data_IF_674409191701
#
_entry.id   IF_674409191701
#
_cell.length_a   1.000
_cell.length_b   1.000
_cell.length_c   1.000
_cell.angle_alpha   90.00
_cell.angle_beta   90.00
_cell.angle_gamma   90.00
#
_symmetry.space_group_name_H-M   'P 1'
#
loop_
_entity.id
_entity.type
_entity.pdbx_description
1 polymer ?
#
# COMPACT_ATOMS: atom_id res chain seq x y z
N UNK A 1 57.72 -30.21 38.79
CA UNK A 1 56.78 -30.99 37.64
C UNK A 1 55.25 -30.64 37.83
N UNK A 2 55.15 -29.32 37.50
CA UNK A 2 53.36 -29.60 37.50
C UNK A 2 53.51 -28.17 36.34
N UNK A 3 53.35 -27.79 35.27
CA UNK A 3 53.20 -26.56 34.57
C UNK A 3 52.44 -27.07 33.64
N UNK A 4 50.82 -27.23 32.95
CA UNK A 4 50.40 -27.21 31.43
C UNK A 4 48.99 -27.31 31.67
N UNK A 5 47.94 -26.66 32.61
CA UNK A 5 46.41 -27.19 32.84
C UNK A 5 45.89 -25.63 32.84
N UNK A 6 46.18 -24.37 32.90
CA UNK A 6 45.63 -22.75 32.78
C UNK A 6 45.69 -22.83 31.14
N UNK A 7 46.21 -22.72 30.40
CA UNK A 7 45.85 -22.39 29.11
C UNK A 7 44.72 -22.50 28.15
N UNK A 8 43.75 -23.29 28.48
CA UNK A 8 43.06 -24.34 27.04
C UNK A 8 41.66 -23.46 27.83
N UNK A 9 41.21 -22.92 28.74
CA UNK A 9 40.00 -21.70 29.25
C UNK A 9 39.60 -20.59 28.56
N UNK A 10 41.12 -19.62 28.35
CA UNK A 10 40.59 -18.57 27.37
C UNK A 10 40.16 -18.31 26.26
N UNK A 11 39.95 -19.03 25.77
CA UNK A 11 39.81 -19.05 24.13
C UNK A 11 38.26 -19.15 23.53
N UNK A 12 37.63 -20.10 23.95
CA UNK A 12 36.32 -20.73 23.90
C UNK A 12 35.17 -19.33 24.21
N UNK A 13 35.33 -18.18 24.98
CA UNK A 13 34.20 -17.76 25.41
C UNK A 13 34.51 -16.08 24.50
N UNK A 14 35.28 -16.18 23.34
CA UNK A 14 35.25 -15.08 22.72
C UNK A 14 34.31 -14.74 21.56
N UNK A 15 33.76 -16.58 21.08
CA UNK A 15 33.22 -16.42 19.85
C UNK A 15 31.78 -16.55 19.62
N UNK A 16 31.27 -16.07 20.91
CA UNK A 16 29.85 -16.22 21.04
C UNK A 16 29.08 -14.44 20.96
N UNK A 17 29.82 -13.42 21.07
CA UNK A 17 29.42 -12.44 21.26
C UNK A 17 29.72 -11.71 19.55
N UNK A 18 28.78 -12.23 18.87
CA UNK A 18 28.83 -11.51 17.22
C UNK A 18 27.42 -12.15 16.30
N UNK A 19 26.86 -12.08 16.77
CA UNK A 19 25.19 -12.07 16.08
C UNK A 19 24.14 -11.43 16.48
N UNK A 20 24.81 -10.42 16.78
CA UNK A 20 23.30 -9.18 16.90
C UNK A 20 22.87 -8.92 15.18
N UNK A 21 22.04 -9.50 14.88
CA UNK A 21 21.45 -9.46 13.32
C UNK A 21 20.87 -7.83 13.95
N UNK A 22 21.17 -6.62 13.26
CA UNK A 22 20.85 -5.38 13.03
C UNK A 22 19.54 -5.88 12.00
N UNK A 23 18.35 -6.06 12.67
CA UNK A 23 17.08 -5.84 11.72
C UNK A 23 16.94 -4.77 11.55
N UNK A 24 17.82 -4.49 10.59
CA UNK A 24 17.43 -3.09 10.00
C UNK A 24 16.33 -2.61 9.35
N UNK A 25 15.42 -2.32 9.72
CA UNK A 25 13.90 -1.40 9.67
C UNK A 25 14.39 -0.94 7.52
N UNK A 26 14.26 -2.36 6.82
CA UNK A 26 13.72 -2.01 5.39
C UNK A 26 12.53 -0.95 5.09
N UNK A 27 11.68 -0.54 6.02
CA UNK A 27 10.51 0.01 5.53
C UNK A 27 10.46 0.99 4.89
N UNK A 28 11.78 2.06 5.05
CA UNK A 28 11.79 3.34 4.33
C UNK A 28 12.14 3.25 2.80
N UNK A 29 12.94 2.64 2.44
CA UNK A 29 13.25 3.06 1.10
C UNK A 29 12.90 1.26 0.44
N UNK A 30 11.92 0.98 0.58
CA UNK A 30 11.37 -0.63 -0.22
C UNK A 30 11.42 -0.31 -1.76
N UNK A 31 11.96 -1.01 -2.77
CA UNK A 31 11.64 -0.47 -4.18
C UNK A 31 10.06 -0.42 -4.32
N UNK A 32 9.39 0.03 -4.95
CA UNK A 32 7.62 0.08 -5.57
C UNK A 32 7.50 -1.06 -6.75
N UNK A 33 7.11 -2.02 -5.59
CA UNK A 33 6.63 -3.44 -6.34
C UNK A 33 6.18 -2.91 -7.64
N UNK A 34 6.37 -3.89 -8.81
CA UNK A 34 6.34 -3.74 -10.46
C UNK A 34 5.38 -5.16 -10.78
N UNK A 35 4.77 -4.59 -11.68
CA UNK A 35 3.89 -5.54 -12.53
C UNK A 35 4.69 -6.72 -12.66
N UNK A 36 3.98 -7.74 -12.91
CA UNK A 36 4.48 -9.41 -12.40
C UNK A 36 4.72 -10.19 -11.27
N UNK A 37 4.89 -9.03 -10.22
CA UNK A 37 5.20 -8.91 -8.85
C UNK A 37 3.72 -9.61 -7.96
N UNK A 38 3.93 -10.41 -6.86
CA UNK A 38 3.16 -10.40 -5.85
C UNK A 38 2.82 -9.08 -5.41
N UNK A 39 1.54 -8.78 -4.81
CA UNK A 39 1.18 -7.27 -4.38
C UNK A 39 1.90 -7.66 -2.61
N UNK A 40 2.34 -6.76 -2.17
CA UNK A 40 3.01 -6.73 -0.84
C UNK A 40 1.34 -6.85 0.07
N UNK A 41 1.21 -7.69 1.19
CA UNK A 41 0.00 -7.64 1.99
C UNK A 41 0.28 -6.80 2.85
N UNK A 42 -1.37 -6.72 3.18
CA UNK A 42 -1.28 -5.49 4.09
C UNK A 42 -2.98 -5.83 5.00
N UNK A 43 -2.44 -4.90 6.00
CA UNK A 43 -4.22 -5.28 7.02
C UNK A 43 -4.12 -3.45 7.32
N UNK A 44 -4.96 -2.79 6.68
CA UNK A 44 -5.55 -1.93 7.68
C UNK A 44 -7.18 -1.36 8.18
N UNK A 45 -6.94 -0.04 8.92
CA UNK A 45 -8.20 -0.01 9.39
C UNK A 45 -9.10 1.33 8.19
N UNK A 46 -9.62 0.50 8.23
CA UNK A 46 -10.65 1.57 7.15
C UNK A 46 -11.92 2.23 7.96
N UNK A 47 -12.54 3.54 7.18
CA UNK A 47 -13.51 4.44 7.85
C UNK A 47 -14.49 4.02 8.19
N UNK A 48 -14.99 3.10 8.23
CA UNK A 48 -16.19 2.36 8.98
C UNK A 48 -15.80 1.16 10.38
N UNK A 49 -14.00 1.64 10.53
CA UNK A 49 -14.11 1.20 11.65
C UNK A 49 -13.13 -0.53 11.54
N UNK A 50 -13.96 -0.98 10.24
CA UNK A 50 -13.37 -2.13 9.94
C UNK A 50 -11.97 -2.28 9.65
N UNK A 51 -11.02 -3.74 9.88
CA UNK A 51 -9.91 -3.89 9.03
C UNK A 51 -9.76 -4.63 7.72
N UNK A 52 -9.13 -4.30 7.20
CA UNK A 52 -9.31 -4.29 5.75
C UNK A 52 -8.09 -5.07 4.99
N UNK A 53 -7.78 -6.54 4.90
CA UNK A 53 -6.67 -7.03 4.71
C UNK A 53 -6.51 -7.12 2.97
N UNK A 54 -6.11 -7.21 2.11
CA UNK A 54 -5.93 -7.20 0.57
C UNK A 54 -6.07 -8.37 0.50
N UNK A 55 -5.57 -9.69 1.23
CA UNK A 55 -6.25 -11.17 0.90
C UNK A 55 -7.53 -11.14 0.78
N UNK A 56 -8.07 -10.29 1.38
CA UNK A 56 -9.84 -9.87 1.55
C UNK A 56 -10.31 -9.73 0.38
N UNK A 57 -9.26 -9.56 -0.75
CA UNK A 57 -9.88 -9.64 -1.99
C UNK A 57 -9.68 -10.71 -2.83
N UNK A 58 -9.08 -11.44 -2.59
CA UNK A 58 -8.91 -12.42 -3.23
C UNK A 58 -10.52 -13.09 -4.15
N UNK A 59 -9.67 -13.15 -5.22
CA UNK A 59 -11.06 -13.48 -6.28
C UNK A 59 -11.51 -12.54 -7.81
N UNK A 60 -11.27 -11.27 -6.52
CA UNK A 60 -11.26 -10.08 -7.56
C UNK A 60 -10.06 -9.11 -7.72
N UNK A 61 -10.49 -8.36 -9.06
CA UNK A 61 -9.98 -7.09 -9.05
C UNK A 61 -9.44 -6.57 -8.33
N UNK A 62 -8.38 -5.93 -7.80
CA UNK A 62 -8.02 -4.60 -6.88
C UNK A 62 -7.28 -3.31 -8.01
N UNK A 63 -8.33 -2.14 -7.83
CA UNK A 63 -7.87 -1.03 -7.86
C UNK A 63 -6.79 -0.23 -6.15
N UNK A 64 -6.23 -0.60 -6.08
CA UNK A 64 -5.46 -0.02 -5.13
C UNK A 64 -4.53 1.59 -5.51
N UNK A 65 -5.33 2.91 -5.04
CA UNK A 65 -4.63 3.78 -5.04
C UNK A 65 -4.41 4.18 -3.98
N UNK A 66 -3.05 5.07 -4.24
CA UNK A 66 -2.66 6.05 -3.14
C UNK A 66 -2.55 7.26 -3.49
N UNK A 67 -2.70 8.38 -2.14
CA UNK A 67 -3.28 9.74 -2.19
C UNK A 67 -3.13 10.75 -1.13
N UNK A 68 -2.61 11.68 -1.30
CA UNK A 68 -1.89 12.43 -0.63
C UNK A 68 -2.36 12.49 0.62
N UNK A 69 -3.71 13.48 0.53
CA UNK A 69 -4.62 13.95 1.55
C UNK A 69 -5.80 13.56 1.35
N UNK A 70 -6.66 13.60 2.66
CA UNK A 70 -8.24 13.85 2.41
C UNK A 70 -8.80 15.46 2.35
N UNK A 71 -10.03 15.74 1.55
CA UNK A 71 -10.34 17.22 1.36
C UNK A 71 -9.65 17.88 0.59
N UNK A 72 -8.36 17.40 -0.13
CA UNK A 72 -8.07 18.56 -1.26
C UNK A 72 -8.13 18.16 -2.56
N UNK A 73 -8.59 19.57 -3.43
CA UNK A 73 -9.27 19.47 -4.62
C UNK A 73 -8.52 18.17 -5.34
N UNK A 74 -7.61 17.86 -5.69
CA UNK A 74 -6.93 16.76 -6.93
C UNK A 74 -7.32 15.06 -6.29
N UNK A 75 -7.66 15.28 -5.15
CA UNK A 75 -7.51 13.82 -4.06
C UNK A 75 -9.66 13.78 -4.26
N UNK A 76 -10.25 15.33 -4.13
CA UNK A 76 -11.56 14.89 -4.19
C UNK A 76 -11.96 14.89 -5.32
N UNK A 77 -11.25 15.29 -6.74
CA UNK A 77 -11.41 15.12 -8.02
C UNK A 77 -11.37 13.51 -8.59
N UNK A 78 -10.42 12.88 -7.93
CA UNK A 78 -10.06 11.35 -8.13
C UNK A 78 -10.90 10.78 -7.88
N UNK A 79 -11.59 10.69 -6.56
CA UNK A 79 -12.49 9.86 -5.29
C UNK A 79 -13.93 10.30 -6.25
N UNK A 80 -14.41 11.37 -6.61
CA UNK A 80 -15.18 11.72 -7.48
C UNK A 80 -15.31 10.65 -8.67
N UNK A 81 -14.21 10.66 -9.53
CA UNK A 81 -14.15 9.92 -10.84
C UNK A 81 -13.92 8.67 -10.67
N UNK A 82 -13.59 7.97 -9.85
CA UNK A 82 -14.01 6.73 -9.14
C UNK A 82 -14.99 6.38 -8.30
N UNK A 83 -15.69 7.05 -7.83
CA UNK A 83 -17.40 6.89 -7.83
C UNK A 83 -17.89 6.90 -8.58
N UNK A 84 -18.22 8.02 -9.88
CA UNK A 84 -19.11 7.89 -10.88
C UNK A 84 -18.68 6.54 -11.70
N UNK A 85 -17.68 5.99 -11.34
CA UNK A 85 -17.53 4.80 -12.37
C UNK A 85 -17.75 3.28 -11.01
N UNK A 86 -17.74 3.70 -10.17
CA UNK A 86 -17.89 2.58 -9.25
C UNK A 86 -19.12 1.19 -10.07
N UNK A 87 -19.90 1.37 -10.84
CA UNK A 87 -20.64 0.56 -11.35
C UNK A 87 -20.03 -0.25 -12.48
N UNK A 88 -19.21 0.66 -13.12
CA UNK A 88 -18.87 -0.10 -14.04
C UNK A 88 -17.34 -1.37 -13.61
N UNK A 89 -16.41 -0.55 -12.38
CA UNK A 89 -15.67 -1.59 -11.98
C UNK A 89 -16.43 -2.70 -10.85
N UNK A 90 -17.29 -2.54 -10.65
CA UNK A 90 -18.49 -3.86 -9.93
C UNK A 90 -18.77 -4.47 -11.05
N UNK A 91 -19.05 -4.26 -12.35
CA UNK A 91 -19.52 -5.22 -13.73
C UNK A 91 -18.28 -6.30 -13.38
N UNK A 92 -17.05 -5.40 -13.62
CA UNK A 92 -15.76 -5.95 -14.17
C UNK A 92 -15.50 -6.94 -12.57
N UNK A 93 -16.24 -7.15 -11.73
CA UNK A 93 -15.58 -7.85 -10.52
C UNK A 93 -14.37 -6.99 -9.54
N UNK A 94 -14.25 -5.75 -9.81
CA UNK A 94 -13.29 -5.11 -9.47
C UNK A 94 -13.31 -4.30 -8.36
N UNK A 95 -12.55 -3.94 -7.29
CA UNK A 95 -13.05 -3.47 -6.17
C UNK A 95 -12.06 -1.89 -6.18
N UNK A 96 -12.49 -0.98 -5.76
CA UNK A 96 -11.81 0.30 -5.56
C UNK A 96 -11.48 0.62 -4.10
N UNK A 97 -9.88 0.69 -3.60
CA UNK A 97 -9.45 0.81 -2.17
C UNK A 97 -8.22 2.15 -2.66
N UNK A 98 -9.11 3.10 -1.58
CA UNK A 98 -7.90 4.25 -1.39
C UNK A 98 -6.95 4.27 -0.31
N UNK A 99 -5.80 4.24 -0.20
CA UNK A 99 -4.91 4.48 0.57
C UNK A 99 -4.50 6.17 0.90
N UNK A 100 -4.45 6.68 2.12
CA UNK A 100 -3.75 7.57 2.72
C UNK A 100 -3.06 7.19 4.03
N UNK A 101 -2.03 8.54 4.54
CA UNK A 101 -1.65 8.35 5.89
C UNK A 101 -2.86 9.29 6.94
N UNK A 102 -3.47 9.44 6.17
CA UNK A 102 -4.98 10.28 7.08
C UNK A 102 -5.75 9.33 7.97
N UNK A 103 -6.51 9.67 9.22
CA UNK A 103 -6.81 8.76 10.41
C UNK A 103 -8.10 8.65 9.45
N UNK A 104 -8.55 7.63 10.01
CA UNK A 104 -9.95 6.79 10.00
C UNK A 104 -11.21 7.51 10.14
N UNK A 105 -10.85 8.97 10.57
CA UNK A 105 -11.80 9.50 11.26
C UNK A 105 -12.09 10.29 9.83
N UNK A 106 -10.72 10.96 9.52
CA UNK A 106 -10.77 12.22 8.60
C UNK A 106 -11.45 11.58 7.34
N UNK A 107 -10.98 10.12 6.93
CA UNK A 107 -11.62 9.21 5.92
C UNK A 107 -13.32 9.23 5.86
N UNK A 108 -13.90 9.06 7.14
CA UNK A 108 -15.46 9.11 7.51
C UNK A 108 -15.43 9.85 6.85
N UNK A 109 -14.98 11.25 6.90
CA UNK A 109 -15.80 13.04 6.96
C UNK A 109 -15.66 12.91 5.41
N UNK A 110 -14.62 12.26 5.13
CA UNK A 110 -14.68 12.18 3.29
C UNK A 110 -15.07 11.79 2.70
N UNK A 111 -15.81 10.20 2.89
CA UNK A 111 -16.58 9.50 2.32
C UNK A 111 -17.88 10.09 2.64
N UNK A 112 -18.34 10.71 3.55
CA UNK A 112 -19.85 11.23 4.06
C UNK A 112 -19.72 12.75 3.34
N UNK A 113 -19.16 13.78 3.32
CA UNK A 113 -19.06 14.62 2.47
C UNK A 113 -19.19 14.98 0.81
N UNK A 114 -18.45 13.70 0.28
CA UNK A 114 -18.11 13.37 -0.58
C UNK A 114 -18.79 12.12 -1.51
N UNK A 115 -19.89 11.60 -0.29
CA UNK A 115 -20.58 10.28 -0.80
C UNK A 115 -19.96 9.45 -1.47
N UNK A 116 -18.47 9.12 -1.16
CA UNK A 116 -17.80 7.70 -0.93
C UNK A 116 -18.59 6.33 -1.08
N UNK A 117 -18.24 5.49 -2.06
CA UNK A 117 -18.88 4.26 -1.22
C UNK A 117 -17.94 2.89 -1.34
N UNK A 118 -16.71 3.34 -1.58
CA UNK A 118 -15.97 2.32 -1.79
C UNK A 118 -14.73 2.59 -0.32
N UNK A 119 -14.06 1.96 0.21
CA UNK A 119 -13.33 1.82 1.17
C UNK A 119 -11.87 2.76 1.06
N UNK A 120 -11.63 3.47 2.05
CA UNK A 120 -10.82 4.19 2.17
C UNK A 120 -10.02 3.76 3.33
N UNK A 121 -8.52 3.68 3.17
CA UNK A 121 -7.59 2.55 4.29
C UNK A 121 -6.30 3.64 5.06
N UNK A 122 -7.06 3.93 6.06
CA UNK A 122 -5.65 4.75 7.20
C UNK A 122 -4.47 3.96 7.49
N UNK A 123 -3.35 4.65 6.75
CA UNK A 123 -1.91 4.08 7.07
C UNK A 123 -0.98 5.12 7.60
N UNK A 124 -1.22 5.53 9.06
CA UNK A 124 -0.91 6.57 10.00
C UNK A 124 0.45 6.11 10.07
N UNK A 125 0.94 5.00 10.39
CA UNK A 125 2.21 4.17 10.50
C UNK A 125 3.06 4.48 9.53
N UNK A 126 2.20 4.83 7.82
CA UNK A 126 2.97 4.93 7.13
C UNK A 126 3.63 3.95 6.60
N UNK A 127 3.32 2.48 6.85
CA UNK A 127 4.01 1.15 6.65
C UNK A 127 3.71 0.73 5.12
N UNK A 128 2.78 0.70 4.98
CA UNK A 128 2.65 0.43 3.13
C UNK A 128 2.77 1.44 2.55
N UNK A 129 2.39 3.02 2.55
CA UNK A 129 2.64 3.44 1.81
C UNK A 129 4.44 3.29 1.67
N UNK A 130 5.13 3.05 2.43
CA UNK A 130 6.65 2.78 2.31
C UNK A 130 6.50 1.56 1.67
N UNK A 131 6.11 0.25 1.61
CA UNK A 131 5.87 -0.64 1.25
C UNK A 131 5.64 -0.92 0.15
N UNK A 132 4.79 0.03 -0.58
CA UNK A 132 4.53 -0.31 -2.26
C UNK A 132 5.00 1.63 -2.81
N UNK A 133 6.53 1.77 -2.34
CA UNK A 133 7.38 2.67 -2.87
C UNK A 133 6.15 3.95 -2.90
N UNK A 134 5.23 4.48 -2.18
CA UNK A 134 4.32 5.33 -2.35
C UNK A 134 5.12 6.77 -1.63
N UNK A 135 6.19 6.18 -0.49
CA UNK A 135 6.17 7.70 0.13
C UNK A 135 6.53 8.75 -0.65
N UNK A 136 6.03 10.29 0.18
CA UNK A 136 6.67 11.34 -0.32
C UNK A 136 7.01 12.22 0.24
N UNK A 137 8.28 12.81 0.38
CA UNK A 137 8.27 14.29 1.79
C UNK A 137 8.06 15.42 0.95
N UNK A 138 7.21 16.26 1.59
CA UNK A 138 6.47 17.32 1.27
C UNK A 138 6.69 18.23 2.51
N UNK A 139 7.96 19.32 2.02
CA UNK A 139 8.78 19.86 3.54
C UNK A 139 8.41 19.53 4.61
N UNK A 140 9.30 18.58 4.46
CA UNK A 140 8.84 17.43 5.79
C UNK A 140 7.61 16.44 6.76
N UNK A 141 6.76 16.84 5.79
CA UNK A 141 5.38 16.04 6.15
C UNK A 141 5.63 14.43 4.95
N UNK A 142 5.50 13.58 5.76
CA UNK A 142 5.79 12.29 4.88
C UNK A 142 4.10 12.05 4.51
N UNK A 143 3.88 12.02 3.51
CA UNK A 143 2.60 11.62 2.87
C UNK A 143 2.57 10.73 1.67
N UNK A 144 1.26 9.80 1.22
CA UNK A 144 1.69 9.22 0.13
C UNK A 144 1.93 9.69 -1.46
N UNK A 145 2.10 9.47 -2.34
CA UNK A 145 2.54 10.00 -3.82
C UNK A 145 1.04 9.23 -4.14
N UNK A 146 0.56 10.03 -5.16
CA UNK A 146 -0.25 9.44 -6.07
C UNK A 146 0.07 8.15 -7.26
N UNK A 147 0.42 7.13 -6.87
CA UNK A 147 0.22 5.94 -7.67
C UNK A 147 -0.78 5.06 -7.28
N UNK A 148 -1.13 3.94 -8.44
CA UNK A 148 -1.94 3.07 -8.49
C UNK A 148 -1.65 1.80 -9.09
N UNK A 149 -1.77 0.50 -8.36
CA UNK A 149 -1.48 -0.30 -8.51
C UNK A 149 -2.82 -1.85 -8.97
N UNK A 150 -3.12 -2.14 -10.09
CA UNK A 150 -4.20 -2.77 -10.69
C UNK A 150 -3.75 -4.50 -10.10
N UNK A 151 -4.60 -5.08 -9.56
CA UNK A 151 -3.59 -6.43 -8.68
C UNK A 151 -5.24 -7.19 -8.97
N UNK A 152 -4.46 -8.19 -9.87
CA UNK A 152 -5.49 -9.44 -10.25
C UNK A 152 -5.98 -10.71 -9.39
N UNK A 153 -6.94 -11.09 -9.94
CA UNK A 153 -7.78 -11.91 -8.83
C UNK A 153 -6.96 -12.83 -8.17
N UNK A 154 -5.71 -13.47 -8.36
CA UNK A 154 -4.59 -14.04 -7.51
C UNK A 154 -3.41 -13.40 -7.24
N UNK A 155 -3.48 -11.55 -6.59
CA UNK A 155 -3.44 -11.18 -5.87
C UNK A 155 -1.52 -10.62 -6.32
N UNK A 156 -1.42 -10.70 -7.72
CA UNK A 156 -0.40 -9.93 -8.36
C UNK A 156 -0.69 -8.96 -8.92
N UNK A 157 0.52 -8.09 -9.41
CA UNK A 157 0.23 -6.52 -9.88
C UNK A 157 0.43 -6.74 -11.17
N UNK A 158 -0.43 -6.43 -11.82
CA UNK A 158 -0.71 -6.56 -13.87
C UNK A 158 -0.13 -5.01 -13.97
N UNK A 159 -0.31 -4.60 -13.37
CA UNK A 159 -0.18 -2.65 -14.16
C UNK A 159 0.10 -1.58 -12.71
N UNK A 160 1.32 -0.61 -12.83
CA UNK A 160 1.26 0.36 -11.70
C UNK A 160 1.06 1.46 -12.87
N UNK A 161 0.80 2.38 -12.16
CA UNK A 161 0.89 4.35 -12.65
C UNK A 161 1.26 4.96 -11.51
N UNK A 162 1.97 5.91 -12.09
CA UNK A 162 2.68 6.81 -11.06
C UNK A 162 2.77 8.06 -11.12
N UNK A 163 2.56 9.07 -10.50
CA UNK A 163 1.90 10.15 -10.25
C UNK A 163 1.15 10.87 -11.86
N UNK A 164 -0.26 10.06 -11.63
CA UNK A 164 -1.00 9.67 -12.00
C UNK A 164 -2.04 11.44 -12.05
N UNK A 165 -2.99 12.12 -13.18
CA UNK A 165 -3.76 13.14 -13.18
C UNK A 165 -4.90 12.48 -12.67
N UNK A 166 -5.37 13.20 -11.88
CA UNK A 166 -6.82 12.80 -10.87
C UNK A 166 -7.81 13.15 -11.62
N UNK A 167 -7.87 13.74 -12.97
CA UNK A 167 -9.20 14.06 -13.78
C UNK A 167 -9.46 13.11 -15.07
N UNK A 168 -8.51 12.28 -15.34
CA UNK A 168 -8.70 11.03 -16.31
C UNK A 168 -8.27 9.57 -15.92
N UNK A 169 -7.77 9.47 -14.51
CA UNK A 169 -7.33 8.11 -14.11
C UNK A 169 -8.36 7.16 -13.82
N UNK A 170 -9.46 7.20 -13.58
CA UNK A 170 -10.70 6.17 -13.74
C UNK A 170 -10.94 5.86 -15.04
N UNK A 171 -10.62 6.54 -15.92
CA UNK A 171 -10.60 5.78 -17.55
C UNK A 171 -9.85 5.12 -17.65
N UNK A 172 -8.74 5.59 -17.69
CA UNK A 172 -7.65 4.63 -17.90
C UNK A 172 -6.93 3.42 -16.81
N UNK A 173 -7.61 3.27 -15.76
CA UNK A 173 -7.72 2.27 -15.17
C UNK A 173 -8.73 1.44 -15.82
N UNK A 174 -10.03 1.65 -15.85
CA UNK A 174 -11.20 0.91 -16.51
C UNK A 174 -10.74 0.57 -18.11
N UNK A 175 -10.23 1.29 -18.78
CA UNK A 175 -9.35 0.76 -19.96
C UNK A 175 -8.79 -0.21 -20.28
N UNK A 176 -7.64 -0.35 -18.92
CA UNK A 176 -6.85 -1.33 -18.85
C UNK A 176 -7.22 -2.30 -18.39
N UNK A 177 -8.34 -2.60 -16.97
CA UNK A 177 -8.99 -3.38 -16.75
C UNK A 177 -9.95 -3.94 -17.73
N UNK A 178 -10.26 -3.58 -18.46
CA UNK A 178 -10.92 -4.19 -19.64
C UNK A 178 -10.49 -4.61 -20.98
N UNK A 179 -8.97 -4.51 -20.72
CA UNK A 179 -8.47 -5.18 -21.63
C UNK A 179 -7.44 -6.40 -20.80
N UNK A 180 -7.34 -6.28 -19.97
CA UNK A 180 -7.16 -7.59 -19.24
C UNK A 180 -8.41 -8.94 -18.95
N UNK A 181 -9.53 -8.37 -19.01
CA UNK A 181 -10.53 -9.08 -18.76
C UNK A 181 -10.93 -10.13 -20.08
N UNK A 182 -10.47 -9.60 -21.13
CA UNK A 182 -10.52 -10.20 -22.81
C UNK A 182 -9.23 -10.97 -23.01
N UNK A 183 -8.23 -11.52 -22.28
CA UNK A 183 -7.66 -12.02 -22.40
C UNK A 183 -7.68 -13.48 -21.75
#
# INVERSE_FOLDING_TARGET
MSTNRVAIVAVVAVLLAGAVFAVRSFADDAPMPQAGQAAPDFTLPSQDGSNISLDSFRGKWVVLYFYPKDMTTGCTIEAHNFQADIDKYQKLDAVVVGVSVDSTGSHKEFCAKEGLSFKLLSDQDKKVVAQYGSMADYMGVKIAKRNTFLIDPQGKIVQVWTGVKPSEHSKEVLAALNGYEKK
#
